data_IF_509020699213
#
_entry.id   IF_509020699213
#
_cell.length_a   1.000
_cell.length_b   1.000
_cell.length_c   1.000
_cell.angle_alpha   90.00
_cell.angle_beta   90.00
_cell.angle_gamma   90.00
#
_symmetry.space_group_name_H-M   'P 1'
#
loop_
_entity.id
_entity.type
_entity.pdbx_description
1 polymer ?
#
# COMPACT_ATOMS: atom_id res chain seq x y z
N UNK A 1 -2.53 -10.42 19.77
CA UNK A 1 -2.08 -11.40 19.77
C UNK A 1 -0.63 -11.92 18.95
N UNK A 2 0.43 -13.41 18.88
CA UNK A 2 1.22 -13.03 18.64
C UNK A 2 1.35 -13.79 17.59
N UNK A 3 2.23 -13.16 16.19
CA UNK A 3 2.35 -13.75 15.32
C UNK A 3 4.12 -13.76 14.99
N UNK A 4 4.07 -15.26 14.55
CA UNK A 4 5.29 -15.88 14.36
C UNK A 4 6.71 -15.18 15.47
N UNK A 5 6.07 -14.99 16.72
CA UNK A 5 6.80 -14.99 17.95
C UNK A 5 6.78 -13.16 17.97
N UNK A 6 6.33 -12.49 17.07
CA UNK A 6 6.17 -11.02 17.52
C UNK A 6 4.64 -10.53 18.33
N UNK A 7 4.64 -9.43 18.94
CA UNK A 7 3.36 -9.20 19.37
C UNK A 7 2.98 -8.21 18.59
N UNK A 8 1.92 -8.63 17.77
CA UNK A 8 1.82 -7.30 16.21
C UNK A 8 1.24 -5.81 17.42
N UNK A 9 0.03 -6.43 18.08
CA UNK A 9 -0.43 -4.59 18.57
C UNK A 9 0.97 -3.62 19.27
N UNK A 10 2.04 -4.09 19.21
CA UNK A 10 3.21 -3.03 19.51
C UNK A 10 3.04 -2.22 18.19
N UNK A 11 2.94 -2.87 17.07
CA UNK A 11 3.48 -1.72 15.45
C UNK A 11 2.07 -1.44 15.18
N UNK A 12 2.19 -0.47 14.19
CA UNK A 12 1.01 -0.15 12.99
C UNK A 12 1.27 -0.94 11.85
N UNK A 13 0.08 -1.14 11.40
CA UNK A 13 -0.40 -1.86 10.09
C UNK A 13 -0.19 -0.84 8.93
N UNK A 14 0.53 -1.09 7.85
CA UNK A 14 0.26 0.36 7.02
C UNK A 14 0.37 -0.13 5.69
N UNK A 15 -0.78 0.37 5.12
CA UNK A 15 -1.50 0.17 3.16
C UNK A 15 -0.06 0.84 2.13
N UNK A 16 -0.56 0.40 1.13
CA UNK A 16 0.56 0.78 0.05
C UNK A 16 0.56 1.89 -0.14
N UNK A 17 -0.80 2.92 0.36
CA UNK A 17 -0.75 4.60 -0.27
C UNK A 17 -0.36 5.36 0.52
N UNK A 18 -0.19 5.00 2.17
CA UNK A 18 0.82 5.53 3.27
C UNK A 18 2.23 5.29 2.99
N UNK A 19 2.67 4.09 2.55
CA UNK A 19 3.95 3.43 2.63
C UNK A 19 4.09 4.52 1.44
N UNK A 20 4.00 4.81 0.07
CA UNK A 20 4.49 5.46 -0.85
C UNK A 20 4.37 7.09 -0.43
N UNK A 21 3.13 7.77 0.30
CA UNK A 21 3.81 8.71 0.70
C UNK A 21 4.76 9.12 1.45
N UNK A 22 5.41 8.50 2.56
CA UNK A 22 6.21 8.17 3.62
C UNK A 22 7.58 8.24 2.61
N UNK A 23 7.78 7.06 1.44
CA UNK A 23 8.93 8.01 0.60
C UNK A 23 9.11 9.08 -0.47
N UNK A 24 8.19 9.15 -0.49
CA UNK A 24 8.24 10.45 -1.51
C UNK A 24 7.97 11.81 -0.34
N UNK A 25 7.79 11.57 0.54
CA UNK A 25 7.71 12.75 1.81
C UNK A 25 9.62 12.33 2.15
N UNK A 26 10.81 11.37 2.03
CA UNK A 26 11.51 10.85 2.64
C UNK A 26 11.86 10.81 4.11
N UNK A 27 10.78 10.55 4.81
CA UNK A 27 10.53 10.31 6.15
C UNK A 27 10.38 8.50 6.66
N UNK A 28 10.66 7.95 5.79
CA UNK A 28 11.00 6.84 6.09
C UNK A 28 12.33 6.21 7.38
N UNK A 29 12.82 6.45 8.00
CA UNK A 29 13.43 7.22 9.19
C UNK A 29 13.18 7.59 10.01
N UNK A 30 12.44 8.24 10.17
CA UNK A 30 11.35 8.86 11.12
C UNK A 30 10.20 7.67 11.36
N UNK A 31 9.66 7.14 10.59
CA UNK A 31 8.62 5.74 10.57
C UNK A 31 9.27 4.97 11.32
N UNK A 32 10.65 4.63 11.17
CA UNK A 32 10.82 3.27 11.42
C UNK A 32 11.84 3.84 12.80
N UNK A 33 12.17 4.76 13.01
CA UNK A 33 12.83 5.46 14.67
C UNK A 33 11.74 5.68 15.23
N UNK A 34 10.35 5.58 15.02
CA UNK A 34 9.55 5.80 15.90
C UNK A 34 8.43 4.74 16.40
N UNK A 35 8.61 3.59 15.15
CA UNK A 35 7.55 2.38 15.91
C UNK A 35 8.46 1.35 15.83
N UNK A 36 9.51 1.66 15.05
CA UNK A 36 11.09 0.27 15.64
C UNK A 36 10.42 -0.94 14.12
N UNK A 37 9.16 -0.95 14.22
CA UNK A 37 8.93 -2.00 12.79
C UNK A 37 7.36 -1.68 12.59
N UNK A 38 7.05 -1.88 11.22
CA UNK A 38 6.10 -1.84 11.00
C UNK A 38 5.37 -3.12 10.01
N UNK A 39 4.19 -3.21 10.22
CA UNK A 39 3.37 -4.50 9.78
C UNK A 39 2.67 -4.14 8.60
N UNK A 40 2.99 -5.32 7.73
CA UNK A 40 2.00 -4.97 6.14
C UNK A 40 1.74 -6.23 5.72
N UNK A 41 0.41 -6.06 4.92
CA UNK A 41 -0.55 -7.57 4.63
C UNK A 41 0.20 -7.88 3.25
N UNK A 42 0.21 -9.06 3.04
CA UNK A 42 0.72 -9.88 1.51
C UNK A 42 0.34 -9.28 0.45
N UNK A 43 -0.82 -8.83 0.31
CA UNK A 43 -1.77 -8.01 -0.72
C UNK A 43 -1.41 -6.47 -0.91
N UNK A 44 -0.46 -5.84 0.16
CA UNK A 44 -0.13 -5.12 -0.01
C UNK A 44 1.37 -4.74 -0.06
N UNK A 45 2.11 -5.77 0.05
CA UNK A 45 3.25 -6.12 -0.46
C UNK A 45 3.26 -6.03 -1.41
N UNK A 46 2.65 -7.10 -2.32
CA UNK A 46 2.61 -7.63 -3.39
C UNK A 46 2.53 -6.04 -4.40
N UNK A 47 1.37 -4.97 -4.10
CA UNK A 47 1.32 -3.41 -4.74
C UNK A 47 2.53 -2.86 -4.70
N UNK A 48 3.17 -3.03 -3.24
CA UNK A 48 4.57 -1.87 -3.35
C UNK A 48 5.64 -2.40 -3.77
N UNK A 49 5.67 -4.13 -4.39
CA UNK A 49 6.77 -4.80 -5.26
C UNK A 49 6.28 -4.58 -6.50
N UNK A 50 4.98 -4.20 -6.98
CA UNK A 50 5.17 -3.64 -8.62
C UNK A 50 5.60 -2.42 -8.88
N UNK A 51 5.94 -1.19 -7.47
CA UNK A 51 6.59 -0.10 -8.25
C UNK A 51 8.07 -0.20 -8.57
N UNK A 52 8.52 -1.59 -8.89
CA UNK A 52 9.82 -2.43 -8.40
C UNK A 52 10.22 -1.93 -10.19
N UNK A 53 9.13 -2.20 -10.86
CA UNK A 53 8.94 -2.53 -12.53
C UNK A 53 9.01 -0.58 -12.74
N UNK A 54 8.52 0.32 -11.97
CA UNK A 54 8.49 1.48 -13.06
C UNK A 54 9.79 2.20 -12.52
N UNK A 55 11.08 2.68 -13.57
CA UNK A 55 11.88 3.33 -13.15
C UNK A 55 11.91 4.25 -12.68
N UNK A 56 10.91 5.45 -12.92
CA UNK A 56 10.71 6.71 -11.75
C UNK A 56 10.36 6.50 -9.89
N UNK A 57 9.81 5.10 -10.17
CA UNK A 57 9.58 5.03 -8.49
C UNK A 57 9.87 3.89 -8.02
N UNK A 58 10.90 3.13 -8.96
CA UNK A 58 11.32 2.14 -7.82
C UNK A 58 12.04 2.12 -6.63
N UNK A 59 12.56 3.22 -6.67
CA UNK A 59 12.49 3.43 -4.79
C UNK A 59 11.95 3.24 -3.83
N UNK A 60 10.69 3.29 -4.22
CA UNK A 60 9.52 3.02 -2.87
C UNK A 60 9.39 1.20 -2.55
N UNK A 61 9.83 0.22 -3.97
CA UNK A 61 9.89 -1.23 -3.75
C UNK A 61 11.31 -1.79 -3.17
N UNK A 62 12.52 -0.52 -3.37
CA UNK A 62 14.07 -0.60 -3.25
C UNK A 62 14.13 -0.50 -1.78
N UNK A 63 13.50 0.61 -0.68
CA UNK A 63 13.58 1.23 0.46
C UNK A 63 12.50 0.23 1.01
N UNK A 64 11.78 -0.19 0.43
CA UNK A 64 10.77 -1.52 0.98
C UNK A 64 12.04 -2.69 1.43
N UNK A 65 11.80 -3.25 0.47
CA UNK A 65 13.10 -4.92 0.36
C UNK A 65 13.99 -4.43 1.13
N UNK A 66 14.88 -3.13 1.52
CA UNK A 66 16.02 -2.79 2.26
C UNK A 66 15.41 -2.95 4.14
N UNK A 67 14.55 -2.50 4.35
CA UNK A 67 13.80 -2.38 5.46
C UNK A 67 13.32 -3.69 5.86
N UNK A 68 12.76 -4.14 4.55
CA UNK A 68 12.02 -6.22 5.27
C UNK A 68 13.52 -6.84 5.55
N UNK A 69 14.72 -7.19 5.04
CA UNK A 69 15.58 -7.24 5.14
C UNK A 69 16.32 -7.06 5.94
N UNK A 70 16.17 -6.14 6.91
CA UNK A 70 16.88 -5.94 8.05
C UNK A 70 15.82 -6.01 9.15
N UNK A 71 14.22 -6.52 8.91
CA UNK A 71 13.51 -7.04 10.24
C UNK A 71 12.81 -5.51 10.58
N UNK A 72 12.58 -4.63 9.70
CA UNK A 72 11.89 -3.59 9.98
C UNK A 72 10.39 -3.47 9.33
N UNK A 73 10.34 -4.60 8.29
CA UNK A 73 8.98 -4.92 8.32
C UNK A 73 8.72 -6.55 8.42
N UNK A 74 7.34 -6.44 9.14
CA UNK A 74 6.41 -7.62 9.49
C UNK A 74 5.34 -7.64 7.98
N UNK A 75 5.32 -9.02 7.37
CA UNK A 75 4.63 -9.37 6.44
C UNK A 75 3.77 -10.46 7.46
N UNK A 76 2.24 -10.40 7.38
CA UNK A 76 1.42 -11.15 7.51
C UNK A 76 1.19 -11.55 6.04
N UNK A 77 1.58 -13.14 6.38
CA UNK A 77 1.59 -13.95 5.21
C UNK A 77 0.08 -14.55 5.30
N UNK A 78 -0.63 -14.59 4.66
CA UNK A 78 -1.93 -15.55 4.70
C UNK A 78 -1.97 -16.93 4.73
N UNK A 79 -0.72 -17.56 3.82
CA UNK A 79 -0.08 -19.03 3.97
C UNK A 79 -0.27 -19.38 5.45
N UNK A 80 0.94 -18.30 6.43
CA UNK A 80 0.38 -18.64 7.89
C UNK A 80 -0.30 -18.19 9.28
N UNK A 81 -1.27 -17.67 8.58
CA UNK A 81 -2.41 -17.76 9.82
C UNK A 81 -3.25 -19.10 9.88
N UNK A 82 -3.57 -19.70 10.97
CA UNK A 82 -4.07 -20.80 10.88
C UNK A 82 -5.20 -21.03 10.29
N UNK A 83 -6.19 -22.71 9.77
CA UNK A 83 -7.25 -22.62 8.92
C UNK A 83 -8.54 -22.06 9.73
N UNK A 84 -9.01 -21.97 10.88
CA UNK A 84 -9.56 -21.19 11.95
C UNK A 84 -9.93 -19.70 11.87
N UNK A 85 -8.82 -19.24 12.13
CA UNK A 85 -8.70 -17.84 11.49
C UNK A 85 -9.42 -17.09 10.61
N UNK A 86 -8.13 -17.85 9.40
CA UNK A 86 -8.28 -17.96 8.21
C UNK A 86 -10.10 -18.23 7.49
N UNK A 87 -10.39 -19.24 7.88
CA UNK A 87 -12.01 -18.73 7.41
C UNK A 87 -12.71 -17.67 8.13
N UNK A 88 -12.44 -17.26 9.32
CA UNK A 88 -13.09 -16.37 9.92
C UNK A 88 -12.62 -15.28 8.81
N UNK A 89 -11.48 -14.55 9.14
CA UNK A 89 -11.17 -13.60 8.04
C UNK A 89 -11.60 -13.47 6.59
N UNK A 90 -11.59 -14.63 6.15
CA UNK A 90 -12.31 -14.78 4.82
C UNK A 90 -13.78 -14.42 4.57
N UNK A 91 -14.69 -15.05 5.70
CA UNK A 91 -15.86 -14.60 5.86
C UNK A 91 -16.04 -12.75 6.03
N UNK A 92 -15.24 -12.42 7.11
CA UNK A 92 -15.39 -11.25 7.18
C UNK A 92 -14.62 -10.28 6.29
N UNK A 93 -14.49 -10.45 5.39
CA UNK A 93 -14.10 -10.10 4.12
C UNK A 93 -15.27 -9.74 3.33
N UNK A 94 -15.59 -10.49 3.19
CA UNK A 94 -17.29 -11.32 1.61
C UNK A 94 -17.88 -10.26 2.63
N UNK A 95 -18.56 -11.04 4.02
CA UNK A 95 -19.88 -9.81 4.91
C UNK A 95 -19.36 -8.59 5.26
N UNK A 96 -17.78 -7.52 4.53
CA UNK A 96 -17.55 -5.74 4.23
C UNK A 96 -18.36 -5.73 2.84
N UNK A 97 -17.82 -6.33 1.56
CA UNK A 97 -18.14 -6.42 0.33
C UNK A 97 -17.78 -7.57 -0.67
N UNK A 98 -19.22 -8.37 -1.04
CA UNK A 98 -19.74 -9.07 -1.54
C UNK A 98 -18.70 -8.97 -3.13
N UNK A 99 -18.43 -8.30 -3.24
CA UNK A 99 -17.20 -7.63 -4.73
C UNK A 99 -15.66 -8.88 -4.44
N UNK A 100 -15.72 -9.00 -3.24
CA UNK A 100 -14.28 -10.25 -3.02
C UNK A 100 -14.79 -11.41 -2.61
N UNK A 101 -14.90 -12.40 -4.38
CA UNK A 101 -15.16 -13.69 -4.39
C UNK A 101 -13.51 -13.94 -3.87
N UNK A 102 -12.68 -14.36 -4.13
CA UNK A 102 -11.67 -14.60 -3.88
C UNK A 102 -10.44 -15.46 -2.60
N UNK A 103 -11.43 -14.12 -1.32
CA UNK A 103 -11.30 -15.18 0.07
C UNK A 103 -10.23 -13.88 -0.04
N UNK A 104 -9.06 -14.29 1.10
CA UNK A 104 -7.48 -13.41 1.05
C UNK A 104 -6.98 -13.25 0.11
N UNK A 105 -7.13 -14.18 -0.95
CA UNK A 105 -5.85 -14.78 -1.71
C UNK A 105 -5.97 -13.37 -2.88
N UNK A 106 -4.72 -12.96 -3.43
CA UNK A 106 -4.55 -11.61 -4.14
C UNK A 106 -4.98 -12.27 -5.91
N UNK A 107 -5.64 -13.36 -5.77
CA UNK A 107 -5.86 -14.08 -7.58
C UNK A 107 -6.91 -14.49 -7.77
N UNK A 108 -7.85 -14.01 -8.91
CA UNK A 108 -7.53 -12.56 -9.73
C UNK A 108 -7.39 -11.63 -8.16
N UNK A 109 -6.61 -10.03 -8.66
CA UNK A 109 -6.62 -9.12 -8.04
C UNK A 109 -8.34 -8.40 -8.14
N UNK A 110 -8.06 -8.00 -7.01
CA UNK A 110 -9.49 -7.40 -6.44
C UNK A 110 -9.14 -5.96 -5.93
N UNK A 111 -9.85 -4.53 -6.92
CA UNK A 111 -9.20 -3.46 -6.55
C UNK A 111 -9.64 -3.11 -5.32
N UNK A 112 -9.21 -2.23 -4.54
CA UNK A 112 -9.18 -2.11 -2.86
C UNK A 112 -9.53 -3.04 -1.42
N UNK A 113 -8.53 -4.37 -2.31
CA UNK A 113 -8.95 -4.96 -1.58
C UNK A 113 -7.60 -5.01 -0.54
N UNK A 114 -6.39 -4.23 -0.97
CA UNK A 114 -5.40 -4.29 0.13
C UNK A 114 -5.63 -3.35 1.30
N UNK A 115 -6.45 -2.50 1.43
CA UNK A 115 -7.32 -1.70 2.18
C UNK A 115 -7.83 -2.63 3.64
N UNK A 116 -9.00 -2.93 2.74
CA UNK A 116 -10.02 -3.85 3.69
C UNK A 116 -8.96 -5.22 4.30
N UNK A 117 -8.18 -5.60 3.47
CA UNK A 117 -7.38 -6.79 4.00
C UNK A 117 -6.34 -6.45 5.07
N UNK A 118 -6.04 -5.17 5.06
CA UNK A 118 -5.00 -4.51 6.15
C UNK A 118 -6.31 -4.30 7.45
N UNK A 119 -7.07 -4.10 6.95
CA UNK A 119 -7.82 -3.44 8.20
C UNK A 119 -8.69 -4.32 9.27
N UNK A 120 -9.07 -5.47 8.44
CA UNK A 120 -8.96 -6.96 9.34
C UNK A 120 -8.24 -7.79 9.49
N UNK A 121 -6.88 -7.68 9.36
CA UNK A 121 -5.80 -7.68 9.88
C UNK A 121 -5.06 -6.83 11.08
N UNK A 122 -5.37 -5.52 11.14
CA UNK A 122 -5.11 -4.81 12.09
C UNK A 122 -5.91 -5.19 13.30
N UNK A 123 -7.53 -5.53 13.14
CA UNK A 123 -8.27 -5.58 13.95
C UNK A 123 -8.18 -6.96 14.99
N UNK A 124 -7.79 -8.32 13.62
CA UNK A 124 -7.51 -9.34 14.08
C UNK A 124 -6.56 -9.52 14.86
N UNK A 125 -5.48 -9.07 14.44
CA UNK A 125 -3.97 -9.23 15.44
C UNK A 125 -3.87 -8.25 16.49
N UNK A 126 -4.76 -7.00 16.67
CA UNK A 126 -5.01 -5.84 17.53
C UNK A 126 -3.36 -5.44 16.90
N UNK A 127 -3.59 -4.62 15.87
CA UNK A 127 -1.99 -3.93 15.29
C UNK A 127 -2.36 -2.45 15.79
N UNK A 128 -1.39 -1.95 16.37
CA UNK A 128 -1.65 -0.56 16.97
C UNK A 128 -2.61 0.51 16.40
N UNK A 129 -2.47 0.56 15.36
CA UNK A 129 -3.82 1.28 14.40
C UNK A 129 -3.20 0.85 13.14
N UNK A 130 -4.25 1.47 11.84
CA UNK A 130 -4.15 1.39 10.59
C UNK A 130 -3.45 2.46 10.31
N UNK A 131 -2.52 2.49 9.57
CA UNK A 131 -2.26 3.69 8.20
C UNK A 131 -3.34 3.33 7.22
N UNK A 132 -3.66 4.43 6.62
CA UNK A 132 -4.50 4.41 5.60
C UNK A 132 -4.79 5.51 5.33
N UNK A 133 -5.20 6.37 3.50
CA UNK A 133 -5.74 6.87 3.44
C UNK A 133 -7.05 6.72 2.99
N UNK A 134 -7.54 5.75 3.14
CA UNK A 134 -8.48 5.45 2.01
C UNK A 134 -9.99 6.11 2.90
N UNK A 135 -10.49 6.88 2.09
CA UNK A 135 -12.16 7.11 2.26
C UNK A 135 -12.88 6.19 2.90
N UNK A 136 -12.77 4.99 2.73
CA UNK A 136 -13.96 4.08 3.31
C UNK A 136 -14.25 3.82 4.64
N UNK A 137 -12.87 4.32 5.80
CA UNK A 137 -12.84 4.52 7.05
C UNK A 137 -13.24 5.86 7.77
N UNK A 138 -13.56 6.75 6.63
CA UNK A 138 -14.38 7.82 7.40
C UNK A 138 -15.87 7.53 8.07
N UNK A 139 -16.34 8.26 8.72
CA UNK A 139 -17.21 8.46 9.48
C UNK A 139 -18.53 8.13 8.25
N UNK A 140 -19.28 7.13 8.38
CA UNK A 140 -20.70 7.07 7.56
C UNK A 140 -20.26 5.52 6.60
N UNK A 141 -19.18 5.51 6.13
CA UNK A 141 -18.85 4.67 5.46
C UNK A 141 -18.48 3.07 5.31
N UNK A 142 -18.35 2.30 4.66
CA UNK A 142 -18.51 1.15 4.95
C UNK A 142 -17.20 0.42 5.86
N UNK A 143 -16.16 0.79 5.32
CA UNK A 143 -14.94 0.78 6.74
C UNK A 143 -14.78 1.20 7.63
N UNK A 144 -15.78 2.28 8.19
CA UNK A 144 -15.92 2.52 9.52
C UNK A 144 -17.28 1.77 10.37
N UNK A 145 -18.40 1.76 9.22
CA UNK A 145 -18.88 1.04 9.99
C UNK A 145 -18.85 -0.52 10.24
N UNK A 146 -18.05 -1.34 9.44
CA UNK A 146 -17.52 -2.62 9.73
C UNK A 146 -16.36 -2.86 10.52
N UNK A 147 -15.54 -1.68 11.09
CA UNK A 147 -14.07 -1.82 11.94
C UNK A 147 -14.78 -0.18 12.82
N UNK A 148 -15.63 -0.51 13.65
CA UNK A 148 -15.95 0.89 14.52
C UNK A 148 -14.80 1.41 15.55
N UNK A 149 -14.25 0.10 16.22
CA UNK A 149 -12.85 0.30 17.18
C UNK A 149 -11.49 0.10 16.47
N UNK A 150 -11.45 0.49 15.25
CA UNK A 150 -10.21 0.28 14.51
C UNK A 150 -9.74 2.08 14.58
N UNK A 151 -8.76 2.34 14.80
CA UNK A 151 -8.24 3.32 14.96
C UNK A 151 -7.21 3.71 13.38
N UNK A 152 -7.84 4.63 13.02
CA UNK A 152 -7.32 4.65 11.61
C UNK A 152 -6.54 6.07 11.33
N UNK A 153 -4.87 6.11 11.11
CA UNK A 153 -4.18 7.64 10.62
C UNK A 153 -3.82 7.80 9.32
N UNK A 154 -4.49 8.97 8.83
CA UNK A 154 -4.24 8.96 7.24
C UNK A 154 -2.71 9.75 7.26
N UNK A 155 -3.01 10.62 5.83
CA UNK A 155 -1.25 10.91 5.70
C UNK A 155 -1.30 12.08 6.91
N UNK A 156 -2.45 13.11 6.80
CA UNK A 156 -2.11 14.43 7.70
C UNK A 156 -1.29 14.16 9.21
N UNK A 157 -2.55 12.50 9.65
CA UNK A 157 -1.57 12.28 11.13
C UNK A 157 -0.43 11.53 11.01
N UNK A 158 -0.20 10.90 9.96
CA UNK A 158 1.31 10.48 9.99
C UNK A 158 2.02 11.55 9.81
N UNK A 159 1.77 12.68 8.95
CA UNK A 159 2.69 13.78 8.95
C UNK A 159 2.81 14.51 10.67
N UNK A 160 1.81 14.43 10.90
CA UNK A 160 1.83 15.45 12.58
C UNK A 160 2.62 14.10 13.45
N UNK A 161 2.49 12.79 13.07
CA UNK A 161 3.74 12.02 14.17
C UNK A 161 5.01 12.03 13.89
N UNK A 162 5.41 11.97 12.78
CA UNK A 162 6.82 11.96 12.27
C UNK A 162 7.41 13.59 12.03
N UNK A 163 6.81 14.67 12.03
CA UNK A 163 7.08 15.66 11.71
C UNK A 163 6.65 16.66 12.94
N UNK A 164 7.87 16.94 13.39
CA UNK A 164 7.43 17.90 14.68
C UNK A 164 7.35 19.25 14.62
N UNK A 165 8.09 19.79 13.56
CA UNK A 165 7.89 21.01 13.00
C UNK A 165 6.81 21.44 11.46
N UNK A 166 5.83 22.23 11.95
CA UNK A 166 4.27 22.71 10.52
C UNK A 166 5.66 22.76 9.35
N UNK A 167 6.55 23.89 9.67
CA UNK A 167 7.05 24.56 8.32
C UNK A 167 7.65 23.38 7.51
N UNK A 168 8.21 21.89 8.11
CA UNK A 168 8.69 20.92 7.36
C UNK A 168 7.68 20.11 7.30
N UNK A 169 6.83 19.66 7.62
CA UNK A 169 5.21 18.86 7.42
C UNK A 169 4.61 19.84 6.55
N UNK A 170 4.84 21.08 6.25
CA UNK A 170 3.99 21.50 5.44
C UNK A 170 4.75 21.38 3.79
N UNK A 171 6.58 21.37 3.96
CA UNK A 171 7.66 20.77 2.60
C UNK A 171 6.91 19.38 2.31
N UNK A 172 7.00 18.55 3.30
CA UNK A 172 6.73 16.79 2.89
C UNK A 172 5.80 16.98 2.26
N UNK A 173 4.10 17.95 2.54
CA UNK A 173 3.10 17.65 2.00
C UNK A 173 3.47 17.92 0.93
N UNK A 174 3.70 18.87 0.46
CA UNK A 174 4.10 19.24 -1.18
C UNK A 174 4.75 18.44 -1.83
N UNK A 175 6.08 17.87 -1.34
CA UNK A 175 7.02 16.76 -1.88
C UNK A 175 5.83 15.54 -2.17
N UNK A 176 5.10 14.88 -1.62
CA UNK A 176 3.87 14.32 -1.43
C UNK A 176 3.11 14.56 -2.79
N UNK A 177 2.32 15.91 -3.08
CA UNK A 177 1.14 16.57 -4.01
C UNK A 177 2.35 15.99 -4.99
N UNK A 178 2.75 16.78 -5.25
CA UNK A 178 3.87 17.10 -6.59
C UNK A 178 4.71 15.23 -7.10
N UNK A 179 5.03 14.91 -6.32
CA UNK A 179 5.48 13.36 -6.84
C UNK A 179 4.39 12.67 -7.18
N UNK A 180 3.07 12.59 -6.69
CA UNK A 180 1.39 12.08 -6.75
C UNK A 180 1.62 12.53 -8.02
N UNK A 181 1.38 14.16 -8.05
CA UNK A 181 1.39 13.93 -9.30
C UNK A 181 1.24 13.74 -10.70
N UNK A 182 2.50 13.64 -10.67
CA UNK A 182 3.73 13.48 -11.54
C UNK A 182 3.17 11.73 -12.25
N UNK A 183 2.88 11.00 -11.03
CA UNK A 183 2.65 9.46 -11.02
C UNK A 183 1.56 9.22 -12.06
N UNK A 184 0.36 10.57 -10.90
CA UNK A 184 -0.72 10.46 -11.88
C UNK A 184 -0.69 10.41 -13.33
N UNK A 185 -0.21 11.46 -13.68
CA UNK A 185 0.11 11.97 -14.76
C UNK A 185 1.10 11.09 -15.76
N UNK A 186 2.09 10.17 -15.35
CA UNK A 186 2.29 8.75 -15.90
C UNK A 186 1.51 7.95 -16.24
N UNK A 187 0.61 7.35 -15.16
CA UNK A 187 -0.44 6.49 -15.50
C UNK A 187 -1.36 6.97 -16.83
N UNK A 188 -1.30 8.51 -16.57
CA UNK A 188 -2.58 8.93 -17.60
C UNK A 188 -1.74 8.80 -19.49
N UNK A 189 -0.40 9.10 -19.16
CA UNK A 189 -0.30 8.72 -20.50
C UNK A 189 0.29 7.73 -20.86
N UNK A 190 0.40 6.70 -20.10
CA UNK A 190 0.62 5.31 -20.36
C UNK A 190 -0.96 4.47 -20.83
N UNK A 191 -2.08 5.30 -19.89
CA UNK A 191 -3.27 3.93 -20.44
C UNK A 191 -3.67 5.24 -21.78
N UNK A 192 -3.38 6.35 -22.07
CA UNK A 192 -3.70 6.87 -23.32
C UNK A 192 -3.01 6.26 -24.45
N UNK A 193 -1.55 5.70 -24.55
CA UNK A 193 -0.81 4.86 -25.61
C UNK A 193 -1.48 3.96 -25.46
N UNK A 194 -1.72 3.07 -24.28
CA UNK A 194 -1.69 1.76 -24.38
C UNK A 194 -3.52 1.82 -25.02
N UNK A 195 -4.09 2.62 -24.96
CA UNK A 195 -5.96 2.43 -25.59
C UNK A 195 -5.82 3.35 -26.83
N UNK A 196 -4.23 3.75 -27.17
CA UNK A 196 -4.41 4.01 -28.84
C UNK A 196 -4.23 2.84 -29.86
N UNK A 197 -4.90 2.76 -31.07
CA UNK A 197 -5.36 1.83 -31.83
C UNK A 197 -3.96 2.07 -32.40
N UNK A 198 -2.98 0.79 -32.47
CA UNK A 198 -1.80 1.42 -32.91
C UNK A 198 -1.92 1.08 -34.52
N UNK A 199 -1.49 1.80 -35.10
CA UNK A 199 -1.87 2.41 -36.28
C UNK A 199 -0.44 1.56 -37.48
N UNK A 200 -0.89 0.97 -38.41
CA UNK A 200 0.16 0.20 -39.04
C UNK A 200 1.23 0.80 -39.11
N UNK A 201 1.19 2.37 -39.79
CA UNK A 201 2.73 3.42 -39.19
C UNK A 201 3.26 3.02 -38.21
N UNK A 202 2.69 3.60 -37.47
CA UNK A 202 3.22 3.77 -35.64
C UNK A 202 4.13 2.37 -35.98
N UNK A 203 3.70 1.19 -36.15
CA UNK A 203 4.29 -0.17 -36.10
C UNK A 203 5.26 -0.28 -37.64
N UNK A 204 5.15 0.47 -38.22
CA UNK A 204 6.06 0.79 -39.34
C UNK A 204 7.28 1.47 -38.96
N UNK A 205 7.41 2.49 -37.91
CA UNK A 205 8.34 3.17 -38.00
C UNK A 205 9.45 2.85 -36.82
N UNK A 206 8.30 2.03 -35.74
CA UNK A 206 8.87 1.19 -34.72
C UNK A 206 9.72 0.30 -35.29
N UNK A 207 9.44 -0.45 -36.32
CA UNK A 207 10.09 -1.65 -36.88
C UNK A 207 11.38 -0.98 -37.83
N UNK A 208 11.19 0.12 -38.39
CA UNK A 208 12.78 1.10 -38.68
C UNK A 208 13.63 1.52 -37.74
N UNK A 209 13.00 2.06 -36.45
CA UNK A 209 13.48 2.14 -35.53
C UNK A 209 15.11 1.08 -34.92
N UNK A 210 14.20 0.03 -34.66
CA UNK A 210 14.61 -0.91 -34.61
C UNK A 210 15.93 -1.94 -35.44
N UNK A 211 15.50 -1.63 -36.70
CA UNK A 211 16.26 -1.96 -37.59
C UNK A 211 17.37 -1.34 -38.53
N UNK A 212 17.42 -0.22 -37.47
CA UNK A 212 18.72 0.83 -37.82
C UNK A 212 19.69 0.77 -37.11
N UNK A 213 19.55 -0.15 -35.56
CA UNK A 213 20.62 -0.22 -34.81
C UNK A 213 21.48 -1.51 -34.72
N UNK A 214 21.20 -2.72 -35.74
CA UNK A 214 21.90 -3.78 -36.52
C UNK A 214 22.56 -3.23 -37.55
#
# INVERSE_FOLDING_TARGET
>A
MIYKGEELSNYPICDTDIWVDVILAKIDDALIGKYFKIVVADVVEKEILKFGKNEYFKIIAEKYNTLKNEGKIIVIEHSDINSEDKKLLEKQLVDCDGRFQTGLADHPHEEHKGEIVSAIYAEHFECLFLKSNDGAFHEGNMGRVAFPDLVVRDREDTLRDLVDNSYHRNKCRQLILDNRALMNEGTRIYNEEKNAVVTEEQVGLLLHKLRGKL
#
